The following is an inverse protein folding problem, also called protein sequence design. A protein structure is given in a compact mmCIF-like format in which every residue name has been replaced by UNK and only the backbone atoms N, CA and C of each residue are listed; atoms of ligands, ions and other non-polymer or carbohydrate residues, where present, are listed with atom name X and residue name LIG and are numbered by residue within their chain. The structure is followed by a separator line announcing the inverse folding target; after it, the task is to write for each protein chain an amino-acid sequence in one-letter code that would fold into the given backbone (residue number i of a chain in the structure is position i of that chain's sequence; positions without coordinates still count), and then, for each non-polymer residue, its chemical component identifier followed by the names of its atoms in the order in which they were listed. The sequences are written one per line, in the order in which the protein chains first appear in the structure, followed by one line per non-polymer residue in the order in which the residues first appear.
data_IF_647458288959
#
_entry.id   IF_647458288959
#
_cell.length_a   1.000
_cell.length_b   1.000
_cell.length_c   1.000
_cell.angle_alpha   90.00
_cell.angle_beta   90.00
_cell.angle_gamma   90.00
#
_symmetry.space_group_name_H-M   'P 1'
#
loop_
_entity.id
_entity.type
_entity.pdbx_description
1 polymer ?
#
# COMPACT_ATOMS: atom_id res chain seq x y z
N UNK A 1 9.70 5.15 -18.22
CA UNK A 1 7.72 5.70 -18.62
C UNK A 1 7.04 5.66 -17.04
N UNK A 2 7.04 4.44 -16.56
CA UNK A 2 6.53 4.44 -14.82
C UNK A 2 6.91 5.37 -14.12
N UNK A 3 8.02 6.32 -14.33
CA UNK A 3 8.33 7.66 -13.88
C UNK A 3 7.56 9.06 -14.71
N UNK A 4 6.79 8.37 -15.59
CA UNK A 4 6.74 9.81 -16.99
C UNK A 4 5.27 10.12 -16.60
N UNK A 5 4.52 11.01 -17.63
CA UNK A 5 3.10 11.28 -17.37
C UNK A 5 1.66 10.02 -17.83
N UNK A 6 2.70 8.72 -18.51
CA UNK A 6 1.79 7.65 -18.96
C UNK A 6 1.61 6.81 -17.78
N UNK A 7 2.26 7.31 -16.30
CA UNK A 7 2.28 6.53 -15.34
C UNK A 7 1.88 6.92 -13.80
N UNK A 8 2.57 6.99 -13.32
CA UNK A 8 3.13 8.00 -12.21
C UNK A 8 3.61 9.45 -11.84
N UNK A 9 4.22 9.69 -13.27
CA UNK A 9 4.16 11.43 -13.38
C UNK A 9 5.34 11.97 -12.37
N UNK A 10 6.33 11.44 -12.02
CA UNK A 10 7.09 11.78 -10.51
C UNK A 10 7.58 12.61 -10.19
N UNK A 11 7.72 13.56 -11.52
CA UNK A 11 8.11 14.68 -11.55
C UNK A 11 7.22 16.02 -11.26
N UNK A 12 6.02 15.80 -10.55
CA UNK A 12 5.03 16.51 -10.56
C UNK A 12 4.38 15.76 -8.87
N UNK A 13 4.57 14.41 -9.15
CA UNK A 13 3.77 13.96 -8.05
C UNK A 13 4.94 12.83 -7.39
N UNK A 14 5.83 13.18 -6.38
CA UNK A 14 6.48 12.51 -6.03
C UNK A 14 6.70 11.05 -5.16
N UNK A 15 5.51 11.09 -4.37
CA UNK A 15 4.72 10.60 -3.17
C UNK A 15 3.46 10.00 -3.39
N UNK A 16 3.27 8.99 -2.91
CA UNK A 16 2.46 7.92 -2.79
C UNK A 16 1.97 8.20 -1.35
N UNK A 17 0.58 8.74 -1.18
CA UNK A 17 0.25 8.89 0.18
C UNK A 17 -0.56 7.76 0.89
N UNK A 18 -0.63 6.98 1.50
CA UNK A 18 -2.05 6.46 2.66
C UNK A 18 -1.63 6.80 4.08
N UNK A 19 -3.02 7.49 4.37
CA UNK A 19 -3.83 7.80 5.55
C UNK A 19 -4.70 7.01 6.18
N UNK A 20 -4.69 6.22 7.16
CA UNK A 20 -5.35 4.97 7.66
C UNK A 20 -6.95 6.18 8.28
N UNK A 21 -7.92 5.41 8.04
CA UNK A 21 -9.46 5.99 8.53
C UNK A 21 -10.00 5.29 9.30
N UNK A 22 -9.85 3.60 9.45
CA UNK A 22 -10.32 2.95 10.05
C UNK A 22 -9.53 1.45 10.19
N UNK A 23 -9.55 1.16 11.15
CA UNK A 23 -9.17 -0.31 11.59
C UNK A 23 -10.45 -1.27 11.74
N UNK A 24 -10.34 -2.45 11.81
CA UNK A 24 -11.34 -3.30 12.13
C UNK A 24 -10.91 -4.60 12.44
N UNK A 25 -10.33 -5.15 13.25
CA UNK A 25 -9.98 -6.15 13.78
C UNK A 25 -10.65 -7.43 13.72
N UNK A 26 -10.40 -8.46 13.30
CA UNK A 26 -11.13 -10.11 12.91
C UNK A 26 -10.80 -10.70 14.03
N UNK A 27 -9.62 -11.06 14.52
CA UNK A 27 -8.64 -11.68 14.85
C UNK A 27 -7.83 -11.15 15.83
N UNK A 28 -6.92 -11.78 16.63
CA UNK A 28 -5.50 -11.30 17.31
C UNK A 28 -4.68 -11.04 16.14
N UNK A 29 -4.75 -12.01 15.59
CA UNK A 29 -3.69 -11.75 14.18
C UNK A 29 -4.15 -10.77 12.73
N UNK A 30 -5.94 -11.07 12.71
CA UNK A 30 -5.95 -10.57 11.27
C UNK A 30 -6.93 -9.43 11.42
N UNK A 31 -6.65 -8.43 10.99
CA UNK A 31 -7.71 -7.35 10.17
C UNK A 31 -8.05 -6.49 9.10
N UNK A 32 -9.00 -5.52 8.98
CA UNK A 32 -8.63 -4.57 7.64
C UNK A 32 -8.26 -3.16 8.23
N UNK A 33 -7.66 -2.54 7.32
CA UNK A 33 -7.11 -0.99 7.75
C UNK A 33 -7.89 0.03 6.01
N UNK A 34 -9.04 0.47 6.66
CA UNK A 34 -9.08 1.27 5.65
C UNK A 34 -8.14 2.16 5.28
N UNK A 35 -8.09 2.96 4.82
CA UNK A 35 -7.84 4.69 4.61
C UNK A 35 -8.03 5.27 3.40
N UNK A 36 -7.22 6.61 3.06
CA UNK A 36 -7.15 7.16 1.38
C UNK A 36 -6.07 6.90 1.09
N UNK A 37 -5.90 6.74 0.07
CA UNK A 37 -4.66 6.29 -1.03
C UNK A 37 -5.05 7.42 -2.04
N UNK A 38 -3.48 8.53 -1.92
CA UNK A 38 -3.31 9.12 -3.42
C UNK A 38 -2.00 8.45 -3.85
N UNK A 39 -2.38 8.63 -5.27
CA UNK A 39 -1.68 8.04 -6.29
C UNK A 39 -1.74 9.56 -7.49
N UNK A 40 -0.71 9.92 -8.06
CA UNK A 40 -0.90 10.73 -8.96
C UNK A 40 -2.03 12.12 -8.35
N UNK A 41 -1.85 12.81 -7.54
CA UNK A 41 -3.07 13.35 -7.23
C UNK A 41 -4.18 13.43 -6.89
N UNK A 42 -4.64 11.52 -7.12
CA UNK A 42 -5.70 11.34 -7.15
C UNK A 42 -5.96 10.78 -6.11
N UNK A 43 -7.29 10.56 -5.22
CA UNK A 43 -7.44 9.82 -3.83
C UNK A 43 -8.62 8.98 -4.21
N UNK A 44 -8.32 7.88 -3.18
CA UNK A 44 -9.15 7.01 -3.46
C UNK A 44 -9.25 6.24 -1.92
N UNK A 45 -10.52 5.77 -1.12
CA UNK A 45 -10.74 4.73 0.00
C UNK A 45 -10.12 3.55 -0.53
N UNK A 46 -9.60 2.57 0.52
CA UNK A 46 -8.86 1.60 -0.22
C UNK A 46 -8.77 0.78 1.02
N UNK A 47 -9.42 -0.34 0.96
CA UNK A 47 -8.79 -1.61 2.32
C UNK A 47 -7.68 -2.57 2.05
N UNK A 48 -6.90 -2.44 3.12
CA UNK A 48 -5.85 -3.55 3.25
C UNK A 48 -6.67 -4.82 4.06
N UNK A 49 -5.79 -5.85 3.15
CA UNK A 49 -5.87 -6.94 4.44
C UNK A 49 -4.77 -7.05 5.49
N UNK A 50 -4.67 -7.07 6.81
CA UNK A 50 -3.57 -7.06 7.63
C UNK A 50 -3.64 -8.28 8.12
N UNK A 51 -2.58 -8.48 8.46
CA UNK A 51 -1.88 -9.76 9.35
C UNK A 51 -0.94 -9.52 10.08
N UNK A 52 -0.83 -10.16 11.52
CA UNK A 52 0.42 -10.20 12.33
C UNK A 52 0.90 -11.30 12.42
N UNK A 53 2.13 -11.10 11.84
CA UNK A 53 2.73 -12.28 11.68
C UNK A 53 3.52 -13.07 13.04
N UNK A 54 3.41 -11.77 13.79
CA UNK A 54 3.70 -12.17 15.59
C UNK A 54 4.82 -10.89 15.93
N UNK A 55 5.40 -11.06 17.20
CA UNK A 55 5.90 -9.97 17.94
C UNK A 55 7.01 -10.76 18.86
N UNK A 56 8.08 -9.79 19.54
CA UNK A 56 8.96 -10.65 20.02
C UNK A 56 10.06 -9.29 20.63
N UNK A 57 10.38 -9.54 21.78
CA UNK A 57 11.43 -8.50 22.45
C UNK A 57 12.92 -9.01 22.26
N UNK A 58 13.02 -8.28 21.38
CA UNK A 58 14.96 -7.77 20.86
C UNK A 58 15.69 -7.40 22.05
N UNK A 59 16.39 -7.81 22.62
CA UNK A 59 17.44 -6.91 23.71
C UNK A 59 18.05 -5.48 23.93
N UNK A 60 18.17 -5.68 21.77
CA UNK A 60 19.37 -4.53 21.62
C UNK A 60 18.33 -3.12 21.31
N UNK A 61 16.91 -3.63 20.77
CA UNK A 61 16.11 -3.03 20.41
C UNK A 61 14.81 -2.71 20.68
N UNK A 62 14.31 -3.40 21.66
CA UNK A 62 12.84 -3.07 22.10
C UNK A 62 11.88 -4.17 21.64
N UNK A 63 10.58 -3.70 21.86
CA UNK A 63 9.71 -4.44 21.40
C UNK A 63 9.23 -4.19 19.77
N UNK A 64 8.94 -5.31 19.02
CA UNK A 64 9.21 -5.60 17.51
C UNK A 64 8.07 -6.49 16.83
N UNK A 65 6.93 -6.30 16.09
CA UNK A 65 5.78 -6.49 15.49
C UNK A 65 6.38 -7.14 14.03
N UNK A 66 6.09 -7.74 13.67
CA UNK A 66 5.94 -8.18 11.80
C UNK A 66 4.62 -8.09 11.98
N UNK A 67 4.71 -7.64 10.49
CA UNK A 67 3.07 -7.30 9.77
C UNK A 67 3.29 -7.69 8.52
N UNK A 68 2.00 -7.85 7.28
CA UNK A 68 1.76 -7.86 6.32
C UNK A 68 0.43 -6.79 6.29
N UNK A 69 0.21 -6.42 4.86
CA UNK A 69 -0.97 -6.27 3.87
C UNK A 69 -0.78 -6.25 3.04
N UNK A 70 -2.35 -6.89 2.44
CA UNK A 70 -2.14 -6.83 0.91
C UNK A 70 -3.65 -6.24 0.62
N UNK A 71 -3.44 -5.65 -0.50
CA UNK A 71 -5.25 -4.82 -1.46
C UNK A 71 -4.81 -5.05 -3.10
N UNK A 72 -5.93 -5.27 -3.77
CA UNK A 72 -5.75 -4.36 -5.61
C UNK A 72 -6.17 -3.60 -5.41
N UNK A 73 -5.69 -3.24 -6.51
CA UNK A 73 -5.80 -1.55 -7.25
C UNK A 73 -6.29 -1.78 -8.46
N UNK A 74 -7.18 -0.98 -9.17
CA UNK A 74 -7.18 -0.90 -10.53
C UNK A 74 -6.64 0.17 -10.72
N UNK A 75 -5.63 0.48 -11.35
CA UNK A 75 -4.49 1.32 -11.98
C UNK A 75 -5.22 2.82 -12.92
N UNK A 76 -6.35 2.43 -13.51
CA UNK A 76 -7.41 3.42 -14.18
C UNK A 76 -7.88 4.47 -13.16
N UNK A 77 -8.30 4.21 -11.99
CA UNK A 77 -8.68 4.91 -9.99
C UNK A 77 -8.04 6.28 -10.16
N UNK A 78 -6.69 5.88 -10.39
CA UNK A 78 -5.54 6.65 -9.99
C UNK A 78 -5.03 7.36 -11.89
N UNK A 79 -5.94 7.22 -12.67
CA UNK A 79 -5.80 8.58 -13.77
C UNK A 79 -4.14 7.83 -14.67
N UNK A 80 -3.72 6.22 -14.43
CA UNK A 80 -3.05 5.81 -15.38
C UNK A 80 -3.69 5.16 -16.37
N UNK A 81 -3.93 5.70 -17.54
CA UNK A 81 -4.83 5.31 -18.52
C UNK A 81 -4.17 4.99 -19.97
N UNK A 82 -2.88 4.47 -19.71
CA UNK A 82 -1.96 3.82 -20.78
C UNK A 82 -2.63 2.60 -21.32
N UNK A 83 -2.56 2.32 -22.47
CA UNK A 83 -3.38 1.05 -23.30
C UNK A 83 -2.30 0.40 -24.40
N UNK A 84 -2.17 -0.87 -24.45
CA UNK A 84 -1.30 -1.03 -25.21
C UNK A 84 -1.85 -2.44 -26.08
N UNK A 85 -1.72 -2.82 -27.17
CA UNK A 85 -2.19 -4.17 -27.44
C UNK A 85 -1.43 -4.53 -28.14
N UNK A 86 -0.91 -6.08 -27.89
CA UNK A 86 0.08 -6.84 -28.91
C UNK A 86 -0.55 -8.34 -29.01
N UNK A 87 -0.64 -8.93 -30.07
CA UNK A 87 -0.93 -10.36 -30.73
C UNK A 87 -2.81 -9.93 -29.93
N UNK A 88 -3.57 -9.22 -30.26
CA UNK A 88 -5.03 -9.17 -29.75
C UNK A 88 -4.88 -9.16 -27.69
N UNK A 89 -3.81 -9.14 -26.80
CA UNK A 89 -3.91 -8.81 -25.55
C UNK A 89 -3.26 -7.83 -25.35
N UNK A 90 -3.75 -7.16 -24.06
CA UNK A 90 -3.46 -6.25 -23.56
C UNK A 90 -1.95 -6.73 -22.36
N UNK A 91 -1.09 -5.97 -23.10
CA UNK A 91 0.15 -5.81 -22.32
C UNK A 91 0.34 -5.37 -20.65
N UNK A 92 -0.66 -4.61 -20.55
CA UNK A 92 -0.48 -3.63 -18.83
C UNK A 92 -2.11 -4.29 -18.36
N UNK A 93 -1.97 -4.87 -17.13
CA UNK A 93 -3.11 -5.35 -16.75
C UNK A 93 -3.59 -3.76 -15.72
N UNK A 94 -4.94 -4.25 -15.68
CA UNK A 94 -5.60 -3.05 -14.77
C UNK A 94 -5.37 -3.39 -13.33
N UNK A 95 -5.47 -4.55 -13.09
CA UNK A 95 -4.86 -4.89 -11.63
C UNK A 95 -3.15 -4.81 -10.93
N UNK A 96 -3.22 -4.04 -10.38
CA UNK A 96 -2.29 -4.40 -9.53
C UNK A 96 -2.44 -4.67 -7.80
N UNK A 97 -1.66 -5.96 -7.73
CA UNK A 97 -1.38 -6.50 -6.30
C UNK A 97 -0.50 -5.36 -5.39
N UNK A 98 -0.85 -5.16 -4.70
CA UNK A 98 -0.38 -4.22 -3.22
C UNK A 98 -0.06 -5.03 -2.33
N UNK A 99 1.20 -5.86 -2.05
CA UNK A 99 1.74 -6.55 -0.91
C UNK A 99 2.78 -5.55 -0.21
N UNK A 100 2.51 -5.48 1.07
CA UNK A 100 2.92 -4.81 2.00
C UNK A 100 3.72 -5.45 2.79
N UNK A 101 5.36 -5.61 3.39
CA UNK A 101 6.12 -6.44 4.43
C UNK A 101 6.88 -5.83 4.89
N UNK A 102 6.95 -5.86 6.44
CA UNK A 102 7.26 -4.80 7.33
C UNK A 102 7.74 -5.22 9.02
N UNK A 103 8.57 -4.84 9.39
CA UNK A 103 8.32 -4.78 10.73
C UNK A 103 8.31 -3.60 11.77
N UNK A 104 7.66 -3.31 12.68
CA UNK A 104 7.29 -2.22 13.65
C UNK A 104 8.55 -2.14 15.05
N UNK A 105 8.84 -1.37 15.12
CA UNK A 105 10.05 -1.14 16.46
C UNK A 105 8.96 -0.14 17.39
N UNK A 106 8.75 -0.54 18.82
CA UNK A 106 8.31 0.22 19.38
C UNK A 106 9.38 1.09 19.70
N UNK A 107 9.47 2.41 19.89
CA UNK A 107 10.21 3.65 20.14
C UNK A 107 9.68 4.02 20.87
N UNK A 108 10.18 4.30 22.18
CA UNK A 108 9.87 5.13 23.60
C UNK A 108 9.72 6.56 23.06
N UNK A 109 8.54 7.29 23.30
CA UNK A 109 8.49 8.68 22.66
C UNK A 109 9.41 9.46 23.66
N UNK A 110 10.62 10.25 23.08
CA UNK A 110 11.52 11.21 23.40
C UNK A 110 10.77 12.19 23.97
N UNK A 111 10.27 12.84 25.20
CA UNK A 111 9.80 14.15 25.71
C UNK A 111 10.76 14.95 24.85
#
# INVERSE_FOLDING_TARGET
DLRSSNFLQVDKFPTIHFKSTKIEQKSEEKGTMTGDLTIKGITHPVTLNVVKYGEFNDPMMGHRIGYAAETKLNRKDFGMTFEMMLDGKFVVSNEVLVQIEGELLEVEAKE
#
